data_IF_219174703346
#
_entry.id   IF_219174703346
#
_cell.length_a   1.000
_cell.length_b   1.000
_cell.length_c   1.000
_cell.angle_alpha   90.00
_cell.angle_beta   90.00
_cell.angle_gamma   90.00
#
_symmetry.space_group_name_H-M   'P 1'
#
loop_
_entity.id
_entity.type
_entity.pdbx_description
1 polymer ?
#
# COMPACT_ATOMS: atom_id res chain seq x y z
N UNK A 1 37.34 -18.10 19.05
CA UNK A 1 37.93 -17.57 19.79
C UNK A 1 37.33 -17.16 21.02
N UNK A 2 36.83 -17.35 21.85
CA UNK A 2 35.49 -17.93 23.31
C UNK A 2 36.19 -16.62 23.86
N UNK A 3 35.49 -15.06 24.41
CA UNK A 3 34.97 -14.66 25.18
C UNK A 3 34.06 -14.08 25.75
N UNK A 4 33.68 -14.86 26.79
CA UNK A 4 32.93 -14.64 28.61
C UNK A 4 31.89 -14.09 28.35
N UNK A 5 30.75 -14.75 28.51
CA UNK A 5 29.56 -14.26 28.85
C UNK A 5 30.05 -14.12 30.98
N UNK A 6 29.53 -12.98 31.22
CA UNK A 6 30.14 -12.24 32.63
C UNK A 6 28.27 -12.06 33.00
N UNK A 7 27.80 -12.82 33.68
CA UNK A 7 26.84 -12.41 34.71
C UNK A 7 27.02 -11.18 35.43
N UNK A 8 25.85 -10.14 35.26
CA UNK A 8 25.68 -9.17 35.96
C UNK A 8 24.25 -8.96 36.58
N UNK A 9 24.69 -9.58 37.95
CA UNK A 9 24.00 -9.78 39.04
C UNK A 9 24.51 -8.74 40.24
N UNK A 10 23.76 -7.85 41.07
CA UNK A 10 24.21 -6.98 41.83
C UNK A 10 24.59 -5.58 41.47
N UNK A 11 24.11 -4.64 41.58
CA UNK A 11 24.72 -2.77 42.11
C UNK A 11 23.41 -2.59 42.50
N UNK A 12 23.11 -2.93 43.97
CA UNK A 12 22.40 -1.90 45.07
C UNK A 12 23.47 -0.66 45.19
N UNK A 13 23.01 0.30 45.34
CA UNK A 13 23.06 1.86 45.14
C UNK A 13 23.50 3.31 44.04
N UNK A 14 22.42 3.72 44.24
CA UNK A 14 22.14 4.87 43.99
C UNK A 14 23.80 5.65 43.87
N UNK A 15 24.27 5.57 42.26
CA UNK A 15 25.23 6.47 41.95
C UNK A 15 24.89 7.44 40.20
N UNK A 16 24.95 8.31 40.36
CA UNK A 16 24.64 9.24 39.20
C UNK A 16 25.44 8.38 37.51
N UNK A 17 24.87 8.26 37.20
CA UNK A 17 25.73 8.16 35.90
C UNK A 17 25.59 8.73 34.47
N UNK A 18 25.43 9.95 35.24
CA UNK A 18 25.29 11.23 33.82
C UNK A 18 26.48 11.58 32.79
N UNK A 19 27.44 11.41 33.24
CA UNK A 19 28.82 11.19 32.80
C UNK A 19 29.22 10.42 32.21
N UNK A 20 28.42 9.02 31.99
CA UNK A 20 28.70 7.87 30.75
C UNK A 20 28.30 8.32 29.31
N UNK A 21 27.56 9.45 29.04
CA UNK A 21 26.48 9.61 28.00
C UNK A 21 27.38 10.40 27.34
N UNK A 22 28.40 11.22 27.80
CA UNK A 22 29.25 12.33 27.25
C UNK A 22 30.34 11.80 26.43
N UNK A 23 30.88 11.06 26.87
CA UNK A 23 31.88 10.41 26.24
C UNK A 23 32.01 9.41 25.09
N UNK A 24 30.72 8.99 24.39
CA UNK A 24 30.65 8.35 23.46
C UNK A 24 30.30 9.02 22.31
N UNK A 25 30.17 10.22 22.31
CA UNK A 25 29.61 11.47 20.89
C UNK A 25 31.08 12.18 20.26
N UNK A 26 32.10 11.88 20.65
CA UNK A 26 33.18 12.61 19.96
C UNK A 26 33.80 11.62 19.42
N UNK A 27 33.99 10.08 19.14
CA UNK A 27 34.24 9.39 18.36
C UNK A 27 34.17 8.88 16.94
N UNK A 28 32.85 9.69 16.70
CA UNK A 28 32.28 8.99 15.41
C UNK A 28 32.63 9.49 14.24
N UNK A 29 32.73 11.18 14.59
CA UNK A 29 32.36 12.47 13.60
C UNK A 29 33.85 12.46 12.90
N UNK A 30 35.27 11.94 13.16
CA UNK A 30 36.09 12.16 12.05
C UNK A 30 36.87 11.55 11.20
N UNK A 31 36.09 10.08 10.90
CA UNK A 31 36.39 10.42 9.53
C UNK A 31 35.98 10.76 8.51
N UNK A 32 34.66 11.14 8.55
CA UNK A 32 33.61 11.41 7.36
C UNK A 32 34.32 12.84 6.40
N UNK A 33 35.02 14.06 7.23
CA UNK A 33 35.44 15.29 7.20
C UNK A 33 36.43 14.75 5.72
N UNK A 34 37.13 13.95 6.13
CA UNK A 34 38.81 13.55 5.21
C UNK A 34 38.04 12.78 4.02
N UNK A 35 36.90 12.12 4.01
CA UNK A 35 36.54 11.57 2.55
C UNK A 35 36.25 12.88 1.21
N UNK A 36 35.95 13.95 1.89
CA UNK A 36 35.48 15.15 1.18
C UNK A 36 36.47 15.82 -0.02
N UNK A 37 37.91 15.88 0.50
CA UNK A 37 38.68 16.63 0.31
C UNK A 37 39.43 16.40 -0.89
N UNK A 38 39.39 14.97 -0.85
CA UNK A 38 41.19 13.81 -1.93
C UNK A 38 40.04 13.79 -3.23
N UNK A 39 38.70 14.36 -4.03
CA UNK A 39 37.81 14.35 -4.40
C UNK A 39 38.08 15.46 -6.10
N UNK A 40 39.12 16.23 -5.66
CA UNK A 40 39.06 17.05 -6.71
C UNK A 40 40.50 17.01 -7.29
N UNK A 41 40.87 16.69 -8.27
CA UNK A 41 42.06 16.43 -9.40
C UNK A 41 41.95 15.42 -10.32
N UNK A 42 41.67 15.33 -11.84
CA UNK A 42 41.67 14.47 -12.64
C UNK A 42 40.98 14.29 -13.93
N UNK A 43 42.16 15.20 -14.71
CA UNK A 43 41.67 15.59 -15.77
C UNK A 43 41.20 14.12 -16.46
N UNK A 44 40.45 14.52 -17.64
CA UNK A 44 40.07 14.07 -19.35
C UNK A 44 40.20 13.04 -19.52
N UNK A 45 38.75 11.90 -20.24
CA UNK A 45 39.36 11.33 -21.39
C UNK A 45 37.72 10.67 -21.95
N UNK A 46 37.43 10.91 -23.08
CA UNK A 46 36.29 11.15 -24.28
C UNK A 46 36.24 9.60 -24.16
N UNK A 47 34.85 9.08 -23.42
CA UNK A 47 33.40 8.09 -24.07
C UNK A 47 32.39 8.86 -24.10
N UNK A 48 31.77 8.96 -25.89
CA UNK A 48 31.04 9.37 -25.83
C UNK A 48 29.54 8.51 -25.78
N UNK A 49 29.31 8.68 -24.06
CA UNK A 49 27.42 7.96 -23.72
C UNK A 49 26.60 8.60 -24.19
N UNK A 50 25.68 8.25 -25.22
CA UNK A 50 24.29 8.67 -25.41
C UNK A 50 23.36 9.10 -23.99
N UNK A 51 24.01 10.32 -23.64
CA UNK A 51 22.82 10.96 -22.95
C UNK A 51 21.54 11.18 -23.85
N UNK A 52 20.15 10.26 -23.33
CA UNK A 52 19.31 9.88 -23.97
C UNK A 52 18.05 11.32 -22.97
N UNK A 53 18.03 12.55 -23.64
CA UNK A 53 17.31 13.58 -23.06
C UNK A 53 15.67 13.03 -23.01
N UNK A 54 15.66 13.39 -21.48
CA UNK A 54 14.35 13.04 -21.08
C UNK A 54 14.25 14.57 -20.77
N UNK A 55 13.34 14.33 -21.99
CA UNK A 55 12.37 16.04 -22.23
C UNK A 55 11.70 16.06 -20.70
N UNK A 56 12.00 17.35 -19.88
CA UNK A 56 11.27 17.63 -18.57
C UNK A 56 9.63 18.07 -19.31
N UNK A 57 8.83 17.45 -18.85
CA UNK A 57 7.59 17.60 -18.49
C UNK A 57 7.19 19.00 -18.82
N UNK A 58 6.52 19.72 -19.29
CA UNK A 58 6.01 21.62 -18.77
C UNK A 58 5.14 21.01 -17.80
N UNK A 59 5.37 22.42 -17.07
CA UNK A 59 4.57 22.96 -15.90
C UNK A 59 3.20 22.49 -16.02
N UNK A 60 2.05 21.97 -15.20
CA UNK A 60 0.56 21.73 -14.70
C UNK A 60 -0.36 20.75 -16.17
N UNK A 61 0.62 19.93 -16.02
CA UNK A 61 -0.29 18.44 -16.60
C UNK A 61 -1.46 18.02 -15.67
N UNK A 62 -0.99 17.96 -14.19
CA UNK A 62 -2.15 17.67 -13.46
C UNK A 62 -3.71 18.06 -13.51
N UNK A 63 -3.85 19.73 -14.16
CA UNK A 63 -5.17 19.94 -14.03
C UNK A 63 -5.76 19.24 -15.38
N UNK A 64 -5.41 18.84 -16.22
CA UNK A 64 -5.62 17.92 -17.38
C UNK A 64 -5.85 16.49 -17.43
N UNK A 65 -5.66 15.59 -16.79
CA UNK A 65 -5.47 14.48 -16.38
C UNK A 65 -7.24 13.67 -15.90
N UNK A 66 -7.42 13.32 -16.66
CA UNK A 66 -9.06 13.02 -16.88
C UNK A 66 -9.44 11.37 -15.67
N UNK A 67 -9.90 11.88 -15.35
CA UNK A 67 -10.30 10.61 -14.40
C UNK A 67 -11.48 9.87 -13.92
N UNK A 68 -12.23 8.75 -13.61
CA UNK A 68 -13.37 8.35 -13.37
C UNK A 68 -13.22 7.28 -12.75
N UNK A 69 -14.63 6.87 -11.56
CA UNK A 69 -14.55 5.64 -10.92
C UNK A 69 -16.23 5.46 -11.08
N UNK A 70 -16.22 3.83 -10.70
CA UNK A 70 -18.10 3.14 -10.60
C UNK A 70 -17.83 2.09 -9.66
N UNK A 71 -19.09 1.77 -9.55
CA UNK A 71 -18.81 0.62 -7.98
C UNK A 71 -20.18 0.44 -8.48
N UNK A 72 -20.32 -1.01 -7.99
CA UNK A 72 -22.09 -1.87 -8.11
C UNK A 72 -21.36 -2.81 -7.14
N UNK A 73 -23.25 -3.25 -6.85
CA UNK A 73 -22.54 -4.31 -5.05
C UNK A 73 -22.57 -5.71 -5.79
N UNK A 74 -22.77 -5.72 -7.35
CA UNK A 74 -23.05 -6.83 -8.03
C UNK A 74 -24.08 -8.11 -7.34
N UNK A 75 -23.64 -9.16 -6.89
CA UNK A 75 -24.49 -9.92 -6.73
C UNK A 75 -24.58 -9.97 -5.03
N UNK A 76 -23.66 -8.29 -4.66
CA UNK A 76 -24.38 -8.70 -3.19
C UNK A 76 -25.47 -8.13 -2.43
N UNK A 77 -25.86 -8.25 -1.43
CA UNK A 77 -27.06 -7.48 -0.78
C UNK A 77 -26.91 -5.84 -0.45
N UNK A 78 -25.43 -5.76 -0.08
CA UNK A 78 -25.05 -4.79 0.20
C UNK A 78 -23.49 -4.28 -0.36
N UNK A 79 -23.48 -2.83 -0.33
CA UNK A 79 -22.11 -2.59 -0.76
C UNK A 79 -21.10 -1.82 0.62
N UNK A 80 -20.24 -2.61 0.91
CA UNK A 80 -19.14 -2.64 1.71
C UNK A 80 -17.54 -1.63 1.04
N UNK A 81 -17.75 -1.88 -0.35
CA UNK A 81 -16.83 -0.88 -1.14
C UNK A 81 -17.19 0.48 -0.57
N UNK A 82 -15.49 1.20 -0.68
CA UNK A 82 -15.92 2.33 -0.80
C UNK A 82 -14.54 3.26 -1.81
N UNK A 83 -14.71 4.40 -2.56
CA UNK A 83 -13.33 5.32 -2.77
C UNK A 83 -14.15 6.79 -3.36
N UNK A 84 -12.81 7.11 -3.12
CA UNK A 84 -12.80 8.81 -3.02
C UNK A 84 -11.20 9.33 -4.11
N UNK A 85 -11.53 10.44 -4.42
CA UNK A 85 -10.33 10.85 -5.12
C UNK A 85 -10.76 12.49 -4.51
N UNK A 86 -9.36 13.01 -4.46
CA UNK A 86 -9.24 14.04 -3.88
C UNK A 86 -7.99 14.96 -4.91
N UNK A 87 -7.73 16.33 -4.74
CA UNK A 87 -7.06 17.25 -5.87
C UNK A 87 -6.07 18.09 -4.81
N UNK A 88 -4.91 17.89 -4.08
CA UNK A 88 -4.56 18.52 -3.35
C UNK A 88 -3.68 19.63 -3.70
N UNK A 89 -4.28 20.45 -3.77
CA UNK A 89 -3.60 22.07 -4.40
C UNK A 89 -3.37 22.21 -5.59
N UNK A 90 -3.47 21.60 -6.68
CA UNK A 90 -3.42 21.31 -7.98
C UNK A 90 -1.84 20.31 -8.61
N UNK A 91 -1.14 19.88 -7.04
CA UNK A 91 0.21 19.18 -7.01
C UNK A 91 0.18 18.14 -7.18
N UNK A 92 -0.57 17.20 -6.73
CA UNK A 92 -1.00 15.88 -6.17
C UNK A 92 -2.48 15.33 -6.52
N UNK A 93 -2.86 14.58 -6.95
CA UNK A 93 -3.92 14.07 -7.07
C UNK A 93 -3.70 12.55 -6.33
N UNK A 94 -4.81 12.47 -5.53
CA UNK A 94 -5.06 11.34 -4.66
C UNK A 94 -6.41 10.53 -4.93
N UNK A 95 -6.34 9.46 -5.03
CA UNK A 95 -7.11 8.34 -5.13
C UNK A 95 -7.22 7.06 -4.34
N UNK A 96 -7.66 6.60 -3.69
CA UNK A 96 -8.34 6.13 -2.62
C UNK A 96 -9.58 4.60 -2.86
N UNK A 97 -9.22 3.62 -2.98
CA UNK A 97 -10.08 2.24 -3.16
C UNK A 97 -10.20 1.52 -1.80
N UNK A 98 -10.81 1.00 -1.02
CA UNK A 98 -11.48 0.07 -0.48
C UNK A 98 -12.63 -0.83 -0.08
N UNK A 99 -12.17 -1.74 0.06
CA UNK A 99 -12.95 -3.19 0.41
C UNK A 99 -13.05 -3.25 1.21
N UNK A 100 -14.59 -3.37 1.38
CA UNK A 100 -14.95 -3.64 3.09
C UNK A 100 -15.23 -4.73 3.11
N UNK A 101 -14.96 -5.29 4.47
CA UNK A 101 -15.75 -6.48 4.67
C UNK A 101 -16.37 -6.72 6.46
N UNK A 102 -17.35 -7.73 7.05
CA UNK A 102 -18.00 -7.74 8.02
C UNK A 102 -18.88 -6.13 7.99
N UNK A 103 -19.40 -5.91 7.23
CA UNK A 103 -19.71 -4.31 7.13
C UNK A 103 -18.70 -3.27 6.69
N UNK A 104 -19.69 -2.00 6.00
CA UNK A 104 -19.29 -0.98 5.60
C UNK A 104 -18.49 0.20 6.63
N UNK A 105 -18.63 0.31 7.71
CA UNK A 105 -18.16 0.97 8.39
C UNK A 105 -16.51 1.51 8.33
N UNK A 106 -15.95 0.21 8.36
CA UNK A 106 -14.28 0.30 7.85
C UNK A 106 -14.07 1.29 6.31
N UNK A 107 -14.12 0.54 5.43
CA UNK A 107 -14.14 1.15 4.02
C UNK A 107 -15.19 2.50 3.92
N UNK A 108 -15.65 2.80 4.69
CA UNK A 108 -16.61 4.22 4.56
C UNK A 108 -15.80 5.17 5.71
N UNK A 109 -15.29 4.80 6.69
CA UNK A 109 -14.27 5.49 7.89
C UNK A 109 -12.80 5.99 6.78
N UNK A 110 -12.43 4.83 6.07
CA UNK A 110 -10.95 5.23 5.48
C UNK A 110 -11.21 5.81 4.47
N UNK A 111 -12.41 6.39 3.57
CA UNK A 111 -12.55 6.94 2.75
C UNK A 111 -12.86 8.16 2.70
N UNK A 112 -12.88 8.59 4.07
CA UNK A 112 -13.29 10.14 4.91
C UNK A 112 -12.06 10.51 5.69
N UNK A 113 -11.56 9.81 6.31
CA UNK A 113 -10.34 10.04 6.96
C UNK A 113 -8.97 9.67 6.80
N UNK A 114 -8.36 8.78 5.80
CA UNK A 114 -7.26 8.06 5.68
C UNK A 114 -6.33 9.38 5.13
N UNK A 115 -6.78 10.43 4.45
CA UNK A 115 -5.97 11.30 3.58
C UNK A 115 -5.71 12.09 4.71
N UNK A 116 -6.25 12.45 5.73
CA UNK A 116 -5.69 13.10 6.77
C UNK A 116 -4.35 13.07 7.33
N UNK A 117 -4.51 11.30 7.49
CA UNK A 117 -3.20 10.98 8.27
C UNK A 117 -2.05 10.58 7.31
N UNK A 118 -2.21 10.76 6.34
CA UNK A 118 -1.01 10.38 5.06
C UNK A 118 -1.08 11.42 3.85
N UNK A 119 -1.58 12.98 3.98
CA UNK A 119 -1.28 13.77 3.12
C UNK A 119 0.39 14.45 2.91
N UNK A 120 0.59 14.79 4.37
CA UNK A 120 1.66 14.92 4.33
C UNK A 120 2.94 14.53 3.93
N UNK A 121 2.60 13.22 4.97
CA UNK A 121 3.32 12.44 3.94
C UNK A 121 3.83 11.74 2.78
N UNK A 122 2.80 11.82 2.02
CA UNK A 122 2.52 11.36 0.48
C UNK A 122 3.09 12.89 -0.08
N UNK A 123 2.61 13.75 -0.07
CA UNK A 123 3.20 15.13 -0.65
C UNK A 123 5.01 15.28 -0.28
N UNK A 124 5.60 14.77 1.41
CA UNK A 124 6.86 14.60 1.18
C UNK A 124 7.93 13.58 0.14
N UNK A 125 7.27 12.28 -0.01
CA UNK A 125 7.47 11.46 -0.81
C UNK A 125 7.63 11.58 -2.33
N UNK A 126 6.73 12.44 -2.36
CA UNK A 126 6.54 13.06 -4.13
C UNK A 126 7.77 14.06 -4.35
N UNK A 127 8.37 14.78 -3.27
CA UNK A 127 9.26 15.70 -3.24
C UNK A 127 11.14 15.25 -3.26
N UNK A 128 10.92 14.08 -2.54
CA UNK A 128 12.02 13.56 -2.29
C UNK A 128 12.52 12.22 -2.71
N UNK A 129 11.60 11.58 -4.24
CA UNK A 129 12.19 10.83 -5.09
C UNK A 129 13.47 11.29 -5.91
N UNK A 130 14.76 11.07 -5.25
CA UNK A 130 15.86 11.25 -5.62
C UNK A 130 15.72 10.55 -7.43
N UNK A 131 15.87 11.74 -8.35
CA UNK A 131 16.15 11.55 -9.84
C UNK A 131 16.90 10.15 -9.95
N UNK A 132 16.66 9.38 -10.42
CA UNK A 132 17.63 8.16 -10.97
C UNK A 132 16.88 6.47 -10.99
N UNK A 133 15.92 5.93 -9.46
CA UNK A 133 15.54 5.28 -9.16
C UNK A 133 14.09 5.21 -10.33
N UNK A 134 13.76 4.28 -11.06
CA UNK A 134 12.52 3.78 -11.98
C UNK A 134 11.49 3.40 -11.06
N UNK A 135 12.28 2.27 -10.35
CA UNK A 135 10.88 1.13 -9.35
C UNK A 135 11.66 1.24 -8.03
N UNK A 136 10.81 1.79 -7.04
CA UNK A 136 11.60 2.09 -5.77
C UNK A 136 10.43 1.45 -4.99
N UNK A 137 10.96 -0.08 -4.50
CA UNK A 137 9.71 -0.78 -3.28
C UNK A 137 10.35 -0.37 -2.00
N UNK A 138 9.02 0.01 -1.39
CA UNK A 138 9.87 0.32 0.37
C UNK A 138 9.17 -0.43 1.32
N UNK A 139 9.66 -1.20 1.07
CA UNK A 139 9.14 -2.72 2.04
C UNK A 139 8.42 -2.24 3.55
N UNK A 140 8.26 -3.15 4.47
CA UNK A 140 7.81 -2.66 5.78
C UNK A 140 9.40 -2.32 6.77
N UNK A 141 9.50 -1.01 6.02
CA UNK A 141 11.30 -0.68 7.03
C UNK A 141 10.33 0.80 7.80
N UNK A 142 10.49 0.52 9.38
CA UNK A 142 10.49 1.80 10.45
C UNK A 142 10.86 3.17 9.39
N UNK A 143 11.52 3.25 8.04
CA UNK A 143 11.67 4.09 7.75
C UNK A 143 10.86 4.69 6.48
N UNK A 144 9.75 4.03 6.53
CA UNK A 144 8.51 4.61 5.51
C UNK A 144 8.05 5.26 6.36
N UNK A 145 7.70 6.60 5.73
CA UNK A 145 7.42 7.58 6.37
C UNK A 145 5.21 6.97 6.39
N UNK A 146 4.69 6.66 5.36
CA UNK A 146 3.61 6.01 5.14
C UNK A 146 3.26 5.37 5.97
N UNK A 147 4.18 4.25 6.72
CA UNK A 147 3.67 2.76 7.25
C UNK A 147 2.81 3.26 9.12
N UNK A 148 4.08 4.78 9.26
CA UNK A 148 3.91 5.01 10.85
C UNK A 148 1.90 6.10 10.49
N UNK A 149 1.73 6.46 9.36
CA UNK A 149 0.55 7.06 8.52
C UNK A 149 -0.58 6.29 8.86
N UNK A 150 -0.38 4.83 8.16
CA UNK A 150 -1.49 3.82 7.96
C UNK A 150 -1.82 3.35 10.04
N UNK A 151 -0.36 3.29 10.67
CA UNK A 151 -1.05 2.61 12.10
C UNK A 151 -1.58 3.40 12.71
N UNK A 152 -1.27 4.67 12.68
CA UNK A 152 -2.04 5.89 13.29
C UNK A 152 -3.77 5.73 13.22
N UNK A 153 -3.77 5.50 11.82
CA UNK A 153 -4.75 5.51 11.11
C UNK A 153 -5.99 4.38 11.32
N UNK A 154 -5.14 3.28 11.92
CA UNK A 154 -5.39 1.99 12.02
C UNK A 154 -6.14 1.92 13.18
N UNK A 155 -5.04 2.66 14.26
CA UNK A 155 -5.40 2.38 15.71
C UNK A 155 -7.05 3.72 16.00
N UNK A 156 -7.15 4.56 14.88
CA UNK A 156 -7.80 5.50 15.30
C UNK A 156 -9.61 4.91 14.75
N UNK A 157 -9.32 4.64 13.34
CA UNK A 157 -10.44 3.32 13.07
C UNK A 157 -10.89 2.72 14.04
N UNK A 158 -9.84 1.77 15.06
CA UNK A 158 -10.46 0.49 15.51
C UNK A 158 -10.87 1.34 16.77
N UNK A 159 -10.34 2.79 17.51
CA UNK A 159 -10.93 3.16 18.56
C UNK A 159 -12.57 4.15 18.20
N UNK A 160 -12.58 4.10 17.01
CA UNK A 160 -14.00 4.55 16.69
C UNK A 160 -14.76 3.30 16.15
N UNK A 161 -14.56 2.20 15.62
CA UNK A 161 -15.16 1.16 16.14
C UNK A 161 -15.61 0.40 17.14
N UNK A 162 -14.61 0.86 18.14
CA UNK A 162 -14.93 0.02 19.70
C UNK A 162 -16.25 0.82 19.95
N UNK A 163 -16.70 2.30 19.04
CA UNK A 163 -17.77 3.26 19.55
C UNK A 163 -19.05 2.66 19.07
N UNK A 164 -18.81 1.78 18.24
CA UNK A 164 -20.12 1.71 17.12
C UNK A 164 -21.21 0.78 18.05
N UNK A 165 -20.09 -0.60 18.88
CA UNK A 165 -20.91 -2.43 18.83
C UNK A 165 -21.36 -2.51 17.90
N UNK A 166 -21.55 -3.91 17.97
CA UNK A 166 -22.36 -4.87 17.33
C UNK A 166 -23.19 -4.42 16.38
N UNK A 167 -22.75 -5.26 14.71
CA UNK A 167 -21.78 -5.51 14.37
C UNK A 167 -20.68 -5.16 13.77
N UNK A 168 -20.82 -3.64 13.72
CA UNK A 168 -20.32 -2.70 12.74
C UNK A 168 -18.68 -3.12 13.58
N UNK A 169 -18.37 -2.55 14.78
CA UNK A 169 -17.28 -3.14 15.56
C UNK A 169 -16.43 -4.19 14.93
N UNK A 170 -16.60 -5.30 14.33
CA UNK A 170 -15.93 -6.43 13.66
C UNK A 170 -15.37 -5.95 12.26
N UNK A 171 -15.79 -4.80 11.57
CA UNK A 171 -15.50 -4.67 9.57
C UNK A 171 -13.89 -4.49 9.88
N UNK A 172 -13.76 -4.62 8.52
CA UNK A 172 -12.37 -4.63 8.11
C UNK A 172 -12.39 -3.86 6.78
N UNK A 173 -11.16 -3.64 6.50
CA UNK A 173 -11.06 -3.39 4.92
C UNK A 173 -9.66 -2.60 4.48
N UNK A 174 -9.63 -3.57 3.15
CA UNK A 174 -8.33 -3.39 2.50
C UNK A 174 -8.22 -1.26 2.40
N UNK A 175 -7.20 -1.46 1.73
CA UNK A 175 -6.62 0.20 1.54
C UNK A 175 -6.07 0.20 0.16
N UNK A 176 -6.06 0.42 -1.00
CA UNK A 176 -5.07 0.85 -2.25
C UNK A 176 -5.39 2.29 -2.19
N UNK A 177 -4.12 3.34 -2.19
CA UNK A 177 -4.12 4.43 -2.28
C UNK A 177 -2.83 4.82 -3.56
N UNK A 178 -3.41 5.68 -4.38
CA UNK A 178 -2.60 6.31 -5.52
C UNK A 178 -2.32 7.61 -5.28
N UNK A 179 -1.07 8.18 -4.79
CA UNK A 179 -1.29 9.69 -5.59
C UNK A 179 -0.28 9.41 -6.70
N UNK A 180 -0.40 10.48 -7.88
CA UNK A 180 -0.47 10.35 -9.08
C UNK A 180 0.49 12.28 -8.75
N UNK A 181 1.62 12.73 -9.17
CA UNK A 181 2.07 13.63 -9.19
C UNK A 181 2.30 13.97 -10.85
N UNK A 182 3.18 15.33 -11.42
CA UNK A 182 3.51 15.62 -12.26
C UNK A 182 4.99 14.36 -12.80
N UNK A 183 5.76 14.17 -11.93
CA UNK A 183 6.51 13.61 -12.00
C UNK A 183 6.69 11.71 -11.30
N UNK A 184 5.46 11.62 -10.86
CA UNK A 184 5.34 10.41 -10.06
C UNK A 184 4.33 9.18 -9.98
N UNK A 185 3.42 8.16 -9.81
CA UNK A 185 3.08 7.85 -9.40
C UNK A 185 3.40 6.81 -8.12
N UNK A 186 2.62 6.97 -6.68
CA UNK A 186 2.80 6.33 -5.48
C UNK A 186 1.76 5.47 -5.35
N UNK A 187 2.27 4.45 -5.28
CA UNK A 187 0.92 3.60 -4.45
C UNK A 187 1.15 3.03 -2.78
N UNK A 188 0.93 2.97 -2.27
CA UNK A 188 0.47 2.54 -0.62
C UNK A 188 -0.84 1.52 -0.79
N UNK A 189 -0.18 0.50 -0.37
CA UNK A 189 -1.27 -0.73 -0.51
C UNK A 189 -1.78 -1.83 0.74
N UNK A 190 -2.14 -2.00 1.55
CA UNK A 190 -2.84 -2.77 2.11
C UNK A 190 -4.41 -3.83 1.79
N UNK A 191 -4.02 -4.95 1.61
CA UNK A 191 -5.03 -6.03 1.26
C UNK A 191 -4.88 -6.17 -0.17
N UNK A 192 -5.85 -6.81 -0.51
CA UNK A 192 -5.89 -7.56 -2.12
C UNK A 192 -6.72 -6.88 -3.14
N UNK A 193 -7.56 -5.48 -2.91
CA UNK A 193 -7.04 -4.43 -3.54
C UNK A 193 -5.70 -4.19 -4.78
N UNK A 194 -5.83 -4.06 -6.07
CA UNK A 194 -4.90 -3.96 -6.40
C UNK A 194 -4.91 -2.72 -7.73
N UNK A 195 -3.65 -1.69 -7.82
CA UNK A 195 -3.39 -1.02 -8.56
C UNK A 195 -2.42 -1.26 -9.89
N UNK A 196 -2.73 -1.01 -11.10
CA UNK A 196 -2.37 -1.62 -12.38
C UNK A 196 -2.04 -0.51 -13.10
N UNK A 197 -0.73 -0.07 -13.81
CA UNK A 197 -0.45 0.95 -14.60
C UNK A 197 -0.21 0.37 -16.24
N UNK A 198 -0.88 0.59 -17.31
CA UNK A 198 -0.91 0.66 -18.69
C UNK A 198 0.32 1.17 -19.25
N UNK A 199 1.32 1.07 -19.18
CA UNK A 199 2.66 1.64 -19.90
C UNK A 199 2.95 1.19 -21.40
N UNK A 200 2.42 1.70 -22.79
CA UNK A 200 2.92 1.68 -24.12
C UNK A 200 2.69 0.11 -24.48
N UNK A 201 0.88 -0.69 -23.69
CA UNK A 201 0.89 -1.73 -24.02
C UNK A 201 1.40 -3.04 -23.22
N UNK A 202 2.24 -2.86 -21.96
CA UNK A 202 3.02 -3.40 -21.16
C UNK A 202 2.19 -3.11 -19.87
N UNK A 203 1.61 -4.05 -19.24
CA UNK A 203 1.06 -4.36 -17.60
C UNK A 203 2.51 -4.52 -16.61
N UNK A 204 2.04 -3.13 -15.52
CA UNK A 204 3.13 -2.74 -14.66
C UNK A 204 2.13 -2.77 -13.30
N UNK A 205 2.27 -4.26 -12.71
CA UNK A 205 1.56 -3.91 -11.19
C UNK A 205 2.52 -3.16 -10.21
N UNK A 206 1.37 -2.12 -9.70
CA UNK A 206 2.14 -0.79 -8.87
C UNK A 206 1.08 -1.41 -7.32
N UNK A 207 1.31 -2.70 -6.99
CA UNK A 207 0.64 -3.46 -5.80
C UNK A 207 1.00 -4.49 -5.89
N UNK A 208 1.21 -5.45 -4.45
CA UNK A 208 1.07 -6.93 -4.19
C UNK A 208 -0.08 -7.17 -3.79
N UNK A 209 -0.90 -7.86 -3.55
CA UNK A 209 -1.93 -8.67 -3.34
C UNK A 209 -1.62 -8.72 -2.37
N UNK A 210 -2.34 -8.93 -0.90
CA UNK A 210 -2.19 -9.55 0.31
C UNK A 210 -2.77 -10.34 0.60
N UNK A 211 -2.78 -11.86 0.16
CA UNK A 211 -3.13 -12.68 0.35
C UNK A 211 -2.26 -13.78 0.95
N UNK A 212 -2.53 -14.72 2.01
CA UNK A 212 -1.90 -15.99 2.62
C UNK A 212 -2.08 -17.23 1.54
N UNK A 213 -1.40 -16.79 0.33
CA UNK A 213 -1.31 -18.48 -0.91
C UNK A 213 -0.06 -18.44 -1.08
N UNK A 214 0.34 -19.31 -0.93
CA UNK A 214 1.81 -19.93 -1.43
C UNK A 214 2.74 -20.15 -2.79
N UNK A 215 1.22 -19.49 -3.57
CA UNK A 215 1.89 -19.75 -4.76
C UNK A 215 2.66 -17.96 -5.56
N UNK A 216 2.53 -17.57 -5.10
CA UNK A 216 3.40 -15.97 -4.87
C UNK A 216 4.72 -16.20 -3.69
N UNK A 217 5.20 -15.30 -4.41
CA UNK A 217 6.73 -14.84 -3.31
C UNK A 217 5.83 -13.86 -2.38
N UNK A 218 5.38 -12.91 -2.49
CA UNK A 218 4.57 -11.70 -1.94
C UNK A 218 3.40 -12.59 -0.70
N UNK A 219 2.72 -14.27 -1.30
CA UNK A 219 2.19 -14.62 -0.54
C UNK A 219 2.81 -16.12 0.86
N UNK A 220 3.68 -15.99 0.13
CA UNK A 220 4.88 -16.52 1.24
C UNK A 220 5.66 -15.74 2.21
N UNK A 221 5.62 -14.85 1.91
CA UNK A 221 6.15 -13.91 2.44
C UNK A 221 4.84 -13.22 3.74
N UNK A 222 3.57 -13.05 3.30
CA UNK A 222 2.84 -12.74 4.31
C UNK A 222 2.26 -14.54 5.30
N UNK A 223 2.31 -15.49 4.77
CA UNK A 223 2.30 -16.80 5.40
C UNK A 223 3.14 -16.72 6.64
N UNK A 224 4.67 -16.35 6.15
CA UNK A 224 5.79 -16.86 7.00
C UNK A 224 5.71 -15.88 8.05
N UNK A 225 5.08 -14.12 8.11
CA UNK A 225 4.75 -13.66 8.90
C UNK A 225 3.92 -13.71 9.72
N UNK A 226 2.49 -14.64 9.39
CA UNK A 226 1.79 -14.56 10.02
C UNK A 226 1.96 -15.79 11.22
N UNK A 227 3.01 -16.73 10.65
CA UNK A 227 3.34 -17.98 11.56
C UNK A 227 4.23 -17.41 12.61
N UNK A 228 4.92 -16.67 12.45
CA UNK A 228 6.09 -15.46 13.12
C UNK A 228 5.19 -15.03 14.22
N UNK A 229 4.21 -14.24 14.02
CA UNK A 229 3.21 -13.68 15.25
C UNK A 229 1.85 -14.74 15.53
N UNK A 230 2.79 -16.06 16.12
CA UNK A 230 1.98 -16.84 16.40
C UNK A 230 0.32 -17.59 15.62
N UNK A 231 0.36 -16.92 14.63
CA UNK A 231 -0.78 -17.47 13.84
C UNK A 231 -0.63 -18.62 13.26
N UNK A 232 -1.51 -19.06 11.84
CA UNK A 232 -1.84 -20.05 11.42
C UNK A 232 -2.57 -19.65 10.11
N UNK A 233 -2.13 -20.56 8.66
CA UNK A 233 -3.17 -20.60 7.48
C UNK A 233 -3.60 -21.23 7.33
N UNK A 234 -5.21 -21.40 7.44
CA UNK A 234 -5.35 -22.62 6.37
C UNK A 234 -6.66 -22.35 5.49
N UNK A 235 -7.19 -23.05 4.78
CA UNK A 235 -7.52 -23.09 3.53
C UNK A 235 -7.01 -21.52 2.77
N UNK A 236 -5.89 -20.62 2.98
CA UNK A 236 -5.83 -19.80 2.43
C UNK A 236 -6.24 -18.42 2.98
N UNK A 237 -6.91 -18.70 4.37
CA UNK A 237 -7.13 -17.71 5.48
C UNK A 237 -6.01 -17.71 6.14
N UNK A 238 -6.10 -16.17 6.77
CA UNK A 238 -5.09 -15.78 8.22
C UNK A 238 -6.56 -16.59 9.40
N UNK A 239 -5.60 -17.32 10.20
CA UNK A 239 -6.56 -18.04 11.16
C UNK A 239 -7.66 -19.03 11.10
N UNK A 240 -7.56 -19.14 9.63
CA UNK A 240 -9.12 -20.43 8.98
C UNK A 240 -9.95 -19.33 8.64
N UNK A 241 -10.17 -17.88 9.35
CA UNK A 241 -11.00 -16.94 8.39
C UNK A 241 -10.91 -15.70 7.60
N UNK A 242 -9.81 -14.98 8.19
CA UNK A 242 -9.94 -14.08 7.32
C UNK A 242 -9.12 -13.82 5.65
N UNK A 243 -9.54 -13.79 4.34
CA UNK A 243 -8.76 -14.03 3.64
C UNK A 243 -7.93 -12.87 3.08
N UNK A 244 -7.59 -11.88 4.08
CA UNK A 244 -6.56 -10.98 3.58
C UNK A 244 -5.65 -10.98 4.60
N UNK A 245 -4.19 -11.02 4.50
CA UNK A 245 -3.25 -11.15 5.28
C UNK A 245 -2.62 -9.48 6.14
N UNK A 246 -3.43 -8.74 5.09
CA UNK A 246 -3.22 -7.00 5.92
C UNK A 246 -4.48 -6.49 5.76
N UNK A 247 -4.88 -5.65 6.63
CA UNK A 247 -6.49 -4.95 6.48
C UNK A 247 -6.04 -4.15 7.76
N UNK A 248 -6.98 -2.91 7.49
CA UNK A 248 -7.60 -2.22 8.45
C UNK A 248 -8.50 -2.41 9.31
N UNK A 249 -9.05 -2.59 10.67
CA UNK A 249 -10.18 -2.76 11.14
C UNK A 249 -9.49 -4.22 11.74
N UNK A 250 -10.51 -5.08 11.87
CA UNK A 250 -10.39 -6.38 12.06
C UNK A 250 -9.91 -6.84 13.57
N UNK A 251 -10.55 -6.36 14.48
CA UNK A 251 -10.62 -5.93 15.91
C UNK A 251 -9.68 -7.58 16.62
N UNK A 252 -10.49 -8.23 15.97
CA UNK A 252 -10.33 -9.85 16.64
C UNK A 252 -9.30 -10.40 16.96
N UNK A 253 -8.47 -9.53 15.17
CA UNK A 253 -7.15 -10.37 15.28
C UNK A 253 -5.81 -8.67 15.64
N UNK A 254 -6.21 -8.43 16.25
CA UNK A 254 -5.47 -7.39 16.73
C UNK A 254 -5.87 -6.71 18.29
N UNK A 255 -7.26 -6.29 18.77
CA UNK A 255 -6.91 -5.97 19.95
C UNK A 255 -7.90 -7.52 20.91
N UNK A 256 -8.12 -7.66 20.15
CA UNK A 256 -9.44 -9.02 20.66
C UNK A 256 -8.81 -10.46 20.67
N UNK A 257 -7.27 -10.71 19.97
CA UNK A 257 -6.75 -12.11 20.12
C UNK A 257 -6.85 -12.74 21.28
N UNK A 258 -7.00 -12.47 22.27
CA UNK A 258 -7.39 -13.50 23.25
C UNK A 258 -8.67 -14.22 23.05
N UNK A 259 -9.69 -13.10 22.63
CA UNK A 259 -11.28 -13.65 22.56
C UNK A 259 -11.14 -14.68 21.38
N UNK A 260 -10.42 -14.61 20.58
CA UNK A 260 -10.65 -15.22 19.10
C UNK A 260 -9.82 -16.54 19.41
N UNK A 261 -8.24 -16.69 20.12
CA UNK A 261 -7.74 -17.85 20.61
C UNK A 261 -8.99 -18.71 21.21
N UNK A 262 -9.70 -18.03 22.22
CA UNK A 262 -10.30 -18.85 23.38
C UNK A 262 -11.85 -19.61 22.76
N UNK A 263 -12.29 -19.04 21.56
CA UNK A 263 -13.24 -19.05 20.83
C UNK A 263 -12.66 -20.12 19.91
N UNK A 264 -11.38 -20.73 19.28
CA UNK A 264 -10.67 -21.70 18.84
C UNK A 264 -10.73 -22.75 19.64
N UNK A 265 -9.82 -22.57 21.03
CA UNK A 265 -9.89 -23.56 21.80
C UNK A 265 -11.09 -24.56 22.11
N UNK A 266 -12.34 -23.83 22.18
CA UNK A 266 -13.65 -24.15 22.63
C UNK A 266 -14.34 -25.17 21.32
N UNK A 267 -13.52 -24.71 19.91
CA UNK A 267 -13.86 -25.77 18.98
C UNK A 267 -13.02 -26.96 18.76
N UNK A 268 -12.18 -27.61 20.01
CA UNK A 268 -11.35 -28.36 19.71
C UNK A 268 -9.95 -28.59 19.25
N UNK A 269 -9.46 -27.21 18.66
CA UNK A 269 -8.23 -27.30 18.01
C UNK A 269 -7.35 -27.21 18.94
N UNK A 270 -6.62 -27.70 19.46
CA UNK A 270 -5.53 -28.31 20.18
C UNK A 270 -4.33 -27.74 19.59
N UNK A 271 -3.24 -26.99 20.12
CA UNK A 271 -2.02 -27.27 19.36
C UNK A 271 -2.01 -25.40 19.03
N UNK A 272 -2.77 -24.63 19.08
CA UNK A 272 -2.63 -22.93 18.54
C UNK A 272 -1.80 -22.44 19.81
N UNK A 273 -0.79 -21.64 19.14
CA UNK A 273 0.33 -20.75 19.99
C UNK A 273 -0.66 -19.44 20.62
N UNK A 274 0.44 -19.14 21.49
CA UNK A 274 -0.35 -17.55 21.79
C UNK A 274 0.29 -16.89 20.32
N UNK A 275 -1.02 -16.13 19.97
CA UNK A 275 -0.68 -15.01 19.28
C UNK A 275 -0.03 -13.50 20.05
N UNK A 276 1.46 -14.07 19.23
CA UNK A 276 1.79 -12.76 20.06
C UNK A 276 2.16 -11.01 19.57
N UNK A 277 1.56 -10.96 18.71
CA UNK A 277 1.83 -9.89 17.78
C UNK A 277 0.23 -10.36 16.94
N UNK A 278 -0.27 -9.13 16.36
CA UNK A 278 -1.31 -9.47 15.33
C UNK A 278 -1.02 -9.97 14.30
N UNK A 279 -1.44 -11.33 13.73
CA UNK A 279 -1.37 -11.57 12.38
C UNK A 279 -2.09 -10.78 11.18
N UNK A 280 -2.60 -10.01 11.49
CA UNK A 280 -3.27 -9.32 10.51
C UNK A 280 -2.89 -7.53 11.03
N UNK A 281 -1.98 -6.90 9.88
CA UNK A 281 -1.69 -5.62 9.76
C UNK A 281 -2.06 -4.65 9.22
N UNK A 282 -2.17 -3.39 9.50
CA UNK A 282 -2.07 -2.51 8.21
C UNK A 282 -0.85 -1.50 7.69
N UNK A 283 0.24 -2.21 7.70
CA UNK A 283 1.09 -1.92 7.09
C UNK A 283 1.29 -1.67 5.48
N UNK A 284 1.60 -0.85 4.75
CA UNK A 284 1.18 -1.20 3.46
C UNK A 284 2.97 -1.40 2.95
N UNK A 285 2.66 -1.96 1.98
CA UNK A 285 3.37 -1.76 0.59
C UNK A 285 3.36 -0.79 -0.04
N UNK A 286 4.92 0.12 -0.52
CA UNK A 286 4.80 1.41 -0.77
C UNK A 286 5.81 1.25 -2.20
N UNK A 287 5.02 1.76 -3.33
CA UNK A 287 5.89 1.82 -4.75
C UNK A 287 5.90 3.12 -4.94
N UNK A 288 6.85 3.37 -5.84
CA UNK A 288 6.98 4.85 -6.21
C UNK A 288 7.69 4.61 -7.57
N UNK A 289 6.87 5.22 -8.48
CA UNK A 289 7.27 4.68 -9.70
C UNK A 289 7.23 6.46 -10.55
N UNK A 290 8.48 6.67 -11.07
CA UNK A 290 8.76 8.09 -11.93
C UNK A 290 8.09 7.86 -13.31
N UNK A 291 6.79 8.63 -13.67
CA UNK A 291 6.17 8.75 -14.69
C UNK A 291 7.27 9.24 -15.65
N UNK A 292 6.46 8.67 -16.90
CA UNK A 292 7.25 8.69 -18.92
C UNK A 292 6.02 9.31 -19.45
N UNK A 293 6.15 9.86 -20.77
CA UNK A 293 5.72 9.49 -21.87
C UNK A 293 4.87 8.47 -22.14
N UNK A 294 5.51 7.64 -21.81
CA UNK A 294 4.94 5.95 -22.41
C UNK A 294 3.58 5.41 -21.30
N UNK A 295 3.34 6.39 -20.21
CA UNK A 295 2.06 5.67 -19.40
C UNK A 295 1.22 6.41 -19.77
N UNK A 296 0.23 4.99 -19.92
CA UNK A 296 -1.20 5.33 -20.67
C UNK A 296 -1.76 5.56 -20.03
N UNK A 297 -2.32 4.57 -18.84
CA UNK A 297 -3.13 5.15 -17.92
C UNK A 297 -2.93 4.34 -16.30
N UNK A 298 -3.49 4.61 -15.33
CA UNK A 298 -3.86 3.86 -13.99
C UNK A 298 -5.11 3.55 -14.16
N UNK A 299 -5.36 1.97 -13.55
CA UNK A 299 -6.54 0.97 -13.54
C UNK A 299 -6.20 1.06 -11.49
N UNK A 300 -7.66 0.99 -10.51
CA UNK A 300 -7.51 0.64 -9.37
C UNK A 300 -8.68 0.45 -9.38
N UNK A 301 -9.01 -0.96 -8.83
CA UNK A 301 -9.89 -1.95 -8.18
C UNK A 301 -10.21 -3.03 -6.95
N UNK A 302 -11.28 -3.29 -6.61
CA UNK A 302 -11.28 -4.20 -5.66
C UNK A 302 -11.45 -5.47 -5.91
N UNK A 303 -11.02 -6.23 -5.28
CA UNK A 303 -10.71 -7.69 -6.20
C UNK A 303 -12.36 -8.63 -6.43
N UNK A 304 -13.16 -7.92 -6.78
CA UNK A 304 -14.20 -8.53 -7.45
C UNK A 304 -14.00 -8.31 -8.67
N UNK A 305 -12.91 -7.08 -9.06
CA UNK A 305 -12.62 -7.13 -10.51
C UNK A 305 -11.92 -8.31 -10.55
N UNK A 306 -10.27 -7.80 -10.11
CA UNK A 306 -9.11 -8.87 -10.03
C UNK A 306 -9.43 -10.41 -10.17
N UNK A 307 -10.60 -10.86 -9.53
CA UNK A 307 -10.87 -11.96 -9.39
C UNK A 307 -11.49 -12.68 -10.54
N UNK A 308 -11.75 -12.03 -11.13
CA UNK A 308 -12.44 -12.10 -12.53
C UNK A 308 -11.56 -11.73 -14.04
N UNK A 309 -10.65 -10.88 -13.96
CA UNK A 309 -10.15 -10.43 -14.70
C UNK A 309 -8.47 -10.00 -14.28
N UNK A 310 -7.46 -10.89 -14.88
CA UNK A 310 -6.39 -10.54 -14.70
C UNK A 310 -6.02 -9.19 -15.20
N UNK A 311 -4.50 -8.45 -14.50
CA UNK A 311 -3.83 -7.28 -15.05
C UNK A 311 -3.66 -7.11 -16.38
N UNK A 312 -3.36 -7.98 -16.97
CA UNK A 312 -3.03 -7.90 -18.42
C UNK A 312 -4.40 -7.71 -19.10
N UNK A 313 -5.52 -8.61 -18.92
CA UNK A 313 -6.87 -8.40 -19.59
C UNK A 313 -7.39 -7.03 -19.12
N UNK A 314 -7.23 -6.61 -17.92
CA UNK A 314 -7.73 -4.96 -17.78
C UNK A 314 -7.09 -4.14 -18.69
N UNK A 315 -6.04 -4.00 -18.98
CA UNK A 315 -5.35 -3.32 -19.75
C UNK A 315 -5.27 -2.97 -21.40
N UNK A 316 -5.84 -4.67 -21.20
CA UNK A 316 -5.97 -4.82 -22.46
C UNK A 316 -7.56 -3.85 -22.92
N UNK A 317 -8.50 -4.33 -22.63
CA UNK A 317 -9.65 -4.05 -22.29
C UNK A 317 -9.67 -2.41 -22.48
N UNK A 318 -8.68 -1.90 -21.22
CA UNK A 318 -9.38 0.11 -21.79
C UNK A 318 -8.47 1.02 -22.50
N UNK A 319 -7.37 -0.01 -22.80
CA UNK A 319 -6.98 0.40 -24.29
C UNK A 319 -7.25 -0.15 -25.54
N UNK A 320 -8.38 -0.88 -25.85
CA UNK A 320 -9.06 -1.81 -26.62
C UNK A 320 -10.32 -0.02 -26.58
N UNK A 321 -10.90 0.11 -25.49
CA UNK A 321 -12.06 1.00 -25.44
C UNK A 321 -11.43 2.00 -26.00
N UNK A 322 -10.28 2.72 -25.79
CA UNK A 322 -9.58 4.64 -25.62
C UNK A 322 -9.34 4.32 -26.88
N UNK A 323 -8.87 3.28 -27.50
CA UNK A 323 -8.59 3.19 -29.23
C UNK A 323 -10.04 3.62 -30.34
N UNK A 324 -11.04 2.90 -29.62
CA UNK A 324 -11.87 2.79 -30.46
C UNK A 324 -12.95 4.07 -30.90
N UNK A 325 -12.76 4.92 -29.22
CA UNK A 325 -13.09 6.34 -29.92
C UNK A 325 -12.66 7.09 -28.77
N UNK A 326 -11.41 8.40 -28.95
CA UNK A 326 -11.09 9.11 -28.52
C UNK A 326 -12.10 9.78 -26.95
N UNK A 327 -13.30 9.85 -27.58
CA UNK A 327 -14.18 10.64 -26.54
C UNK A 327 -14.77 10.20 -25.32
N UNK A 328 -14.15 8.82 -25.40
CA UNK A 328 -14.46 8.63 -23.54
C UNK A 328 -13.84 9.16 -23.00
N UNK A 329 -14.90 9.25 -21.97
CA UNK A 329 -14.49 9.66 -20.56
C UNK A 329 -13.96 8.55 -19.50
N UNK A 330 -13.02 9.05 -18.48
CA UNK A 330 -12.32 7.52 -17.62
C UNK A 330 -13.65 7.07 -17.11
N UNK A 331 -14.88 8.12 -16.48
CA UNK A 331 -15.85 7.40 -16.13
C UNK A 331 -16.31 6.08 -16.96
N UNK A 332 -16.55 6.52 -18.18
CA UNK A 332 -17.58 5.61 -19.27
C UNK A 332 -16.33 4.19 -19.03
N UNK A 333 -15.26 4.04 -19.01
CA UNK A 333 -13.73 3.39 -18.90
C UNK A 333 -14.19 2.29 -17.46
N UNK A 334 -14.32 3.04 -16.24
CA UNK A 334 -14.27 2.13 -15.27
C UNK A 334 -15.42 1.47 -15.35
N UNK A 335 -16.94 2.75 -15.70
CA UNK A 335 -18.28 2.03 -15.77
C UNK A 335 -18.07 0.42 -16.97
N UNK A 336 -17.49 0.29 -17.71
CA UNK A 336 -17.28 -0.58 -18.48
C UNK A 336 -16.73 -2.07 -17.80
N UNK A 337 -15.20 -1.43 -16.83
CA UNK A 337 -14.90 -2.36 -16.63
C UNK A 337 -15.33 -3.11 -15.31
N UNK A 338 -16.24 -2.47 -14.49
CA UNK A 338 -17.46 -3.10 -13.29
C UNK A 338 -18.68 -3.84 -14.28
N UNK A 339 -19.36 -3.47 -15.23
CA UNK A 339 -19.82 -3.99 -16.27
C UNK A 339 -19.69 -5.30 -16.47
N UNK A 340 -17.51 -5.37 -17.05
CA UNK A 340 -17.43 -6.54 -17.49
C UNK A 340 -17.24 -7.80 -16.67
N UNK A 341 -16.62 -6.97 -14.95
CA UNK A 341 -16.83 -7.83 -13.95
C UNK A 341 -18.10 -8.48 -13.93
N UNK A 342 -19.10 -7.72 -13.45
CA UNK A 342 -20.22 -8.48 -13.53
C UNK A 342 -20.93 -9.37 -14.29
N UNK A 343 -20.62 -9.35 -15.97
CA UNK A 343 -20.76 -9.95 -16.76
C UNK A 343 -19.70 -11.56 -16.67
N UNK A 344 -18.70 -10.74 -15.99
CA UNK A 344 -17.91 -12.18 -16.03
C UNK A 344 -18.13 -13.33 -14.60
N UNK A 345 -18.76 -12.70 -14.33
CA UNK A 345 -19.76 -13.44 -12.45
C UNK A 345 -19.10 -13.20 -11.29
N UNK A 346 -18.29 -12.19 -11.52
CA UNK A 346 -17.78 -11.80 -10.04
C UNK A 346 -19.06 -11.82 -8.80
N UNK A 347 -18.68 -12.52 -7.80
CA UNK A 347 -19.33 -12.81 -6.76
C UNK A 347 -19.18 -11.91 -5.48
N UNK A 348 -19.02 -10.52 -5.87
CA UNK A 348 -18.38 -9.53 -4.81
C UNK A 348 -19.17 -8.08 -5.39
N UNK A 349 -18.37 -7.17 -4.83
CA UNK A 349 -18.95 -5.76 -4.82
C UNK A 349 -17.50 -5.54 -5.41
N UNK A 350 -17.62 -4.70 -7.11
CA UNK A 350 -17.12 -4.31 -7.80
C UNK A 350 -16.70 -2.73 -7.50
N UNK A 351 -15.62 -1.82 -6.99
CA UNK A 351 -15.00 -0.36 -7.62
C UNK A 351 -13.12 -0.65 -8.20
N UNK A 352 -13.76 0.60 -9.33
CA UNK A 352 -12.90 0.90 -10.34
C UNK A 352 -12.63 2.17 -10.65
N UNK A 353 -11.44 2.79 -10.33
CA UNK A 353 -11.25 3.77 -10.61
C UNK A 353 -10.42 4.04 -12.00
N UNK A 354 -10.30 4.71 -12.85
CA UNK A 354 -9.59 4.57 -14.25
C UNK A 354 -8.84 6.31 -14.27
N UNK A 355 -7.60 6.39 -14.26
CA UNK A 355 -6.79 7.54 -14.40
C UNK A 355 -6.04 7.89 -15.78
N UNK A 356 -6.43 8.46 -16.48
CA UNK A 356 -5.60 8.98 -17.86
C UNK A 356 -3.91 9.51 -17.63
N UNK A 357 -3.50 8.95 -18.06
CA UNK A 357 -1.99 9.94 -17.40
C UNK A 357 -1.12 9.95 -18.72
N UNK A 358 -1.79 10.12 -19.58
CA UNK A 358 -1.08 10.25 -20.94
C UNK A 358 -1.50 12.04 -21.16
N UNK A 359 -0.04 12.49 -21.60
CA UNK A 359 0.03 14.20 -21.72
C UNK A 359 -1.16 14.60 -22.85
N UNK A 360 -1.94 15.39 -22.30
CA UNK A 360 -2.69 15.80 -23.28
C UNK A 360 -1.81 16.44 -24.65
N UNK A 361 -1.49 15.55 -25.81
CA UNK A 361 -1.08 16.43 -27.14
C UNK A 361 -2.31 17.36 -27.68
N UNK A 362 -2.42 18.35 -26.58
CA UNK A 362 -3.16 20.01 -27.41
C UNK A 362 -2.05 20.71 -28.23
#
# INVERSE_FOLDING_TARGET
MNIALMSLNTIEDGADVSWLLSTFCVCAAVPLLQYIQTSKEGKDSSTKEGKSKLKKIGRNKLAAIDWGGHDSEGPRDEMEDSWCMRNLNGKLLYFGIFDGHGGAASSTYLKSNLLDFIDQAGMKMCDQVVKGDTLKDYGVDEENPLASAFERADSALLDHLGSLGDPECWSGSTATVCFVSDNHVITANVGDSRAVLGRKGRTVDMSNDHRPVGSSKAGRAEISRIIESGGWVSQMRVCGILAVSRAFGDYEFKGGRAELLQEFESTGASGIGTLERPPVVALPDVRVYERSEEDDFLVIATDGLWDVMNSAQAITFVRSMMKRDSTYKMHDVASALVERAIKSRTQDNVSCIVVDLRSSQL
#
